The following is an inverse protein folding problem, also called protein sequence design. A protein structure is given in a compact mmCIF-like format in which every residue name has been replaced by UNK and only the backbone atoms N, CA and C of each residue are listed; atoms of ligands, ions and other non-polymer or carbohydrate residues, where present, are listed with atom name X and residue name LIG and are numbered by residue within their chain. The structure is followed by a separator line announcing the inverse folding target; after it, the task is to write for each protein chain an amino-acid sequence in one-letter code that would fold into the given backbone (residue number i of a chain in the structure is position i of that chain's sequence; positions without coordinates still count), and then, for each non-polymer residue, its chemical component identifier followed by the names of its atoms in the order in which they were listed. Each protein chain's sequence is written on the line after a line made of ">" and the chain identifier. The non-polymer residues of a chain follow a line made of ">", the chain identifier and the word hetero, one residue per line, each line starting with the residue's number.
data_IF_033118436375
#
_entry.id   IF_033118436375
#
_cell.length_a   1.000
_cell.length_b   1.000
_cell.length_c   1.000
_cell.angle_alpha   90.00
_cell.angle_beta   90.00
_cell.angle_gamma   90.00
#
_symmetry.space_group_name_H-M   'P 1'
#
loop_
_entity.id
_entity.type
_entity.pdbx_description
1 polymer ?
#
# COMPACT_ATOMS: atom_id res chain seq x y z
N UNK A 1 2.69 -12.41 -5.24
CA UNK A 1 1.10 -12.37 -5.28
C UNK A 1 1.00 -13.55 -4.25
N UNK A 2 1.57 -14.88 -4.44
CA UNK A 2 0.79 -15.80 -3.63
C UNK A 2 0.89 -15.75 -2.83
N UNK A 3 1.81 -15.06 -1.49
CA UNK A 3 1.98 -14.97 -0.21
C UNK A 3 1.04 -14.06 0.34
N UNK A 4 0.46 -13.23 -0.48
CA UNK A 4 -0.40 -12.55 -0.08
C UNK A 4 -2.19 -12.44 0.02
N UNK A 5 -2.28 -13.12 -1.42
CA UNK A 5 -3.74 -13.37 -2.41
C UNK A 5 -4.63 -14.10 -1.02
N UNK A 6 -3.85 -15.38 -0.31
CA UNK A 6 -5.26 -15.70 1.36
C UNK A 6 -5.50 -14.45 2.08
N UNK A 7 -4.89 -13.14 1.84
CA UNK A 7 -5.90 -12.37 2.99
C UNK A 7 -6.89 -11.64 2.51
N UNK A 8 -6.78 -11.80 1.33
CA UNK A 8 -7.95 -11.28 0.73
C UNK A 8 -9.35 -11.01 1.47
N UNK A 9 -9.92 -9.85 1.76
CA UNK A 9 -11.25 -10.09 2.78
C UNK A 9 -12.07 -9.12 2.22
N UNK A 10 -13.45 -9.34 2.31
CA UNK A 10 -14.58 -7.62 2.60
C UNK A 10 -14.66 -7.11 3.18
N UNK A 11 -13.86 -7.63 4.21
CA UNK A 11 -14.10 -6.58 5.43
C UNK A 11 -12.14 -5.88 6.24
N UNK A 12 -12.22 -4.70 6.73
CA UNK A 12 -11.15 -4.14 6.93
C UNK A 12 -11.17 -4.48 7.86
N UNK A 13 -12.11 -4.07 9.07
CA UNK A 13 -12.53 -4.77 10.67
C UNK A 13 -11.51 -6.27 10.87
N UNK A 14 -11.42 -7.07 10.29
CA UNK A 14 -10.86 -8.12 10.52
C UNK A 14 -9.02 -7.92 10.66
N UNK A 15 -8.79 -7.53 12.22
CA UNK A 15 -7.42 -7.42 12.85
C UNK A 15 -6.39 -7.98 12.03
N UNK A 16 -6.63 -9.59 12.48
CA UNK A 16 -5.97 -10.70 12.41
C UNK A 16 -5.64 -10.56 11.08
N UNK A 17 -6.43 -10.70 10.01
CA UNK A 17 -5.69 -10.24 8.66
C UNK A 17 -5.24 -9.45 8.34
N UNK A 18 -5.48 -8.57 8.74
CA UNK A 18 -4.95 -7.45 8.23
C UNK A 18 -3.26 -7.22 8.73
N UNK A 19 -3.02 -7.93 10.24
CA UNK A 19 -1.90 -7.91 10.74
C UNK A 19 -1.17 -8.70 10.06
N UNK A 20 -1.23 -10.15 9.86
CA UNK A 20 -0.88 -11.15 8.26
C UNK A 20 -0.98 -10.76 7.30
N UNK A 21 -1.34 -9.84 6.73
CA UNK A 21 -1.49 -9.11 5.35
C UNK A 21 0.17 -8.38 5.26
N UNK A 22 -0.03 -7.38 6.29
CA UNK A 22 1.47 -6.38 6.72
C UNK A 22 2.36 -7.15 6.85
N UNK A 23 2.29 -8.64 7.39
CA UNK A 23 3.64 -9.02 7.54
C UNK A 23 4.10 -9.85 6.41
N UNK A 24 3.45 -9.66 5.21
CA UNK A 24 3.93 -10.46 3.84
C UNK A 24 4.24 -8.87 2.63
N UNK A 25 3.44 -8.02 3.59
CA UNK A 25 4.24 -6.64 2.59
C UNK A 25 5.38 -5.86 2.81
N UNK A 26 6.20 -5.32 1.54
CA UNK A 26 7.08 -4.48 2.52
C UNK A 26 7.47 -3.33 3.10
N UNK A 27 8.29 -3.57 3.89
CA UNK A 27 8.13 -2.16 4.98
C UNK A 27 7.92 -2.85 6.17
N UNK A 28 7.51 -4.22 6.25
CA UNK A 28 7.55 -5.14 7.75
C UNK A 28 9.14 -5.30 8.52
N UNK A 29 10.21 -5.08 7.77
CA UNK A 29 11.46 -5.18 8.40
C UNK A 29 11.68 -4.13 9.60
N UNK A 30 10.73 -2.84 9.36
CA UNK A 30 11.34 -1.75 10.35
C UNK A 30 10.43 -1.82 11.37
N UNK A 31 9.49 -2.67 11.48
CA UNK A 31 8.81 -3.19 12.77
C UNK A 31 7.22 -1.49 12.48
N UNK A 32 6.35 -1.96 12.92
CA UNK A 32 5.38 -1.33 12.97
C UNK A 32 4.18 -1.48 13.57
N UNK A 33 3.24 -0.79 14.13
CA UNK A 33 1.65 -0.97 14.87
C UNK A 33 0.74 -0.38 13.98
N UNK A 34 -0.32 -0.89 14.03
CA UNK A 34 -1.30 -0.18 12.67
C UNK A 34 -2.75 -0.25 13.81
N UNK A 35 -3.57 0.21 13.32
CA UNK A 35 -4.90 1.08 13.61
C UNK A 35 -5.88 0.99 12.93
N UNK A 36 -7.00 0.21 13.23
CA UNK A 36 -8.29 0.47 11.93
C UNK A 36 -9.17 1.64 12.25
N UNK A 37 -9.66 2.10 11.82
CA UNK A 37 -11.08 3.24 11.95
C UNK A 37 -12.09 2.37 11.27
N UNK A 38 -12.85 1.88 11.64
CA UNK A 38 -14.22 0.54 11.06
C UNK A 38 -15.10 1.55 10.60
N UNK A 39 -15.34 2.94 11.29
CA UNK A 39 -16.40 3.43 11.09
C UNK A 39 -16.14 4.55 9.85
N UNK A 40 -14.78 4.94 9.26
CA UNK A 40 -14.17 6.01 8.10
C UNK A 40 -13.62 4.94 7.41
N UNK A 41 -13.68 3.81 7.23
CA UNK A 41 -12.69 2.98 6.67
C UNK A 41 -11.46 2.48 6.32
N UNK A 42 -10.90 3.23 7.06
CA UNK A 42 -9.39 3.93 7.21
C UNK A 42 -8.44 2.61 8.00
N UNK A 43 -7.22 2.78 7.78
CA UNK A 43 -5.97 1.67 7.91
C UNK A 43 -4.93 2.84 8.24
N UNK A 44 -4.68 3.12 9.25
CA UNK A 44 -2.58 3.55 10.13
C UNK A 44 -2.04 3.03 9.95
N UNK A 45 -0.94 3.08 9.17
CA UNK A 45 0.49 2.25 10.09
C UNK A 45 1.59 3.04 10.07
N UNK A 46 2.26 2.69 11.35
CA UNK A 46 3.02 3.61 12.30
C UNK A 46 4.12 2.70 11.76
N UNK A 47 5.17 3.51 10.48
CA UNK A 47 6.30 2.42 11.24
C UNK A 47 7.18 2.78 11.82
N UNK A 48 8.30 2.05 12.52
CA UNK A 48 9.14 2.63 13.63
C UNK A 48 10.65 3.22 12.45
N UNK A 49 10.69 3.69 11.74
CA UNK A 49 11.85 4.37 10.78
C UNK A 49 11.56 5.64 10.20
N UNK A 50 12.70 6.39 9.91
CA UNK A 50 12.55 7.76 8.92
C UNK A 50 12.18 7.35 7.61
N UNK A 51 11.70 8.21 7.08
CA UNK A 51 11.27 7.62 5.01
C UNK A 51 12.93 8.27 4.64
N UNK A 52 13.92 9.16 5.11
CA UNK A 52 15.06 9.40 5.02
C UNK A 52 15.74 8.53 4.21
N UNK A 53 15.56 7.14 4.86
CA UNK A 53 16.40 6.27 4.14
C UNK A 53 15.89 5.43 2.99
N UNK A 54 16.43 5.98 1.80
CA UNK A 54 15.53 5.81 0.31
C UNK A 54 16.50 5.51 -0.96
N UNK A 55 16.97 4.31 -0.33
CA UNK A 55 17.64 3.48 -1.64
C UNK A 55 17.08 3.23 -2.79
N UNK A 56 16.96 3.58 -3.90
CA UNK A 56 16.48 2.79 -5.01
C UNK A 56 14.75 3.45 -5.41
N UNK A 57 14.65 4.45 -4.26
CA UNK A 57 13.06 4.71 -4.26
C UNK A 57 12.78 3.39 -3.97
N UNK A 58 13.29 2.84 -2.67
CA UNK A 58 12.62 1.74 -2.14
C UNK A 58 11.64 1.78 -1.30
N UNK A 59 11.20 3.11 -0.49
CA UNK A 59 9.94 3.92 0.05
C UNK A 59 8.92 4.22 -1.01
N UNK A 60 9.10 4.92 -1.73
CA UNK A 60 8.17 5.05 -2.54
C UNK A 60 7.69 3.69 -3.46
N UNK A 61 8.01 2.82 -3.58
CA UNK A 61 8.05 1.81 -4.36
C UNK A 61 7.59 1.02 -3.65
N UNK A 62 7.47 0.72 -2.27
CA UNK A 62 7.00 -0.06 -1.36
C UNK A 62 5.75 0.38 -0.78
N UNK A 63 5.43 1.91 -0.93
CA UNK A 63 3.65 2.64 -0.50
C UNK A 63 2.91 1.98 -1.54
N UNK A 64 3.53 2.27 -3.09
CA UNK A 64 2.83 2.06 -4.23
C UNK A 64 2.68 0.29 -4.28
N UNK A 65 3.28 -0.17 -3.61
CA UNK A 65 3.13 -1.70 -3.87
C UNK A 65 2.25 -2.16 -2.86
N UNK A 66 2.37 -1.56 -1.67
CA UNK A 66 1.39 -1.61 -0.12
C UNK A 66 0.10 -2.02 -0.52
N UNK A 67 -0.08 0.08 -1.28
CA UNK A 67 -1.36 0.39 -1.37
C UNK A 67 -2.49 -0.24 -2.37
N UNK A 68 -1.36 -0.79 -3.65
CA UNK A 68 -2.28 -1.39 -4.69
C UNK A 68 -2.43 -2.68 -4.14
N UNK A 69 -2.13 -3.53 -3.55
CA UNK A 69 -1.96 -4.47 -3.09
C UNK A 69 -2.79 -4.57 -2.04
N UNK A 70 -3.37 -3.32 -1.11
CA UNK A 70 -4.12 -3.35 0.20
C UNK A 70 -5.82 -3.44 -0.30
N UNK A 71 -5.97 -2.10 -0.93
CA UNK A 71 -7.31 -2.00 -1.97
C UNK A 71 -7.35 -2.59 -3.04
N UNK A 72 -6.51 -3.51 -3.64
CA UNK A 72 -7.14 -4.95 -4.84
C UNK A 72 -7.50 -5.76 -3.27
N UNK A 73 -7.06 -5.96 -2.35
CA UNK A 73 -7.06 -7.54 -1.45
C UNK A 73 -8.54 -7.36 -0.38
N UNK A 74 -8.38 -6.00 -0.24
CA UNK A 74 -9.59 -5.82 1.25
C UNK A 74 -10.24 -4.59 0.46
N UNK A 75 -11.62 -5.37 0.19
CA UNK A 75 -12.86 -4.74 -0.68
C UNK A 75 -13.31 -2.95 0.17
N UNK A 76 -13.02 -3.03 1.50
CA UNK A 76 -14.37 -1.85 1.68
C UNK A 76 -12.93 -0.88 2.48
N UNK A 77 -11.61 -0.91 2.80
CA UNK A 77 -11.33 0.06 2.78
C UNK A 77 -10.86 1.10 1.56
N UNK A 78 -10.77 2.71 2.49
CA UNK A 78 -11.18 3.47 1.26
C UNK A 78 -9.65 4.66 1.44
N UNK A 79 -9.30 4.47 2.74
CA UNK A 79 -8.13 5.69 3.17
C UNK A 79 -6.66 4.68 3.71
N UNK A 80 -5.95 5.13 3.79
CA UNK A 80 -4.59 4.66 4.11
C UNK A 80 -3.78 5.41 4.00
N UNK A 81 -3.21 5.69 5.50
CA UNK A 81 -2.07 6.58 6.20
C UNK A 81 -0.76 5.45 6.87
N UNK A 82 0.27 6.00 6.25
CA UNK A 82 1.53 5.53 6.84
C UNK A 82 2.30 6.53 7.07
N UNK A 83 2.30 6.25 8.46
CA UNK A 83 3.53 7.36 8.85
C UNK A 83 5.21 7.07 9.75
N UNK A 84 5.72 7.88 9.31
CA UNK A 84 7.36 7.56 9.85
C UNK A 84 7.64 8.62 10.91
N UNK A 85 8.74 8.62 11.29
CA UNK A 85 9.46 9.65 12.17
C UNK A 85 9.56 10.62 11.10
N UNK A 86 8.75 11.89 11.48
CA UNK A 86 9.00 13.27 10.51
C UNK A 86 8.19 13.45 9.62
N UNK A 87 7.67 12.54 9.38
CA UNK A 87 6.31 12.66 7.21
C UNK A 87 5.37 11.52 7.60
N UNK A 88 4.12 11.95 7.05
CA UNK A 88 3.22 10.99 7.00
C UNK A 88 2.77 11.19 5.07
N UNK A 89 2.08 9.72 4.59
CA UNK A 89 1.71 10.01 3.37
C UNK A 89 0.11 9.05 3.60
N UNK A 90 -0.72 9.79 2.63
CA UNK A 90 -2.02 9.61 2.70
C UNK A 90 -2.51 9.33 1.13
N UNK A 91 -3.07 8.17 0.93
CA UNK A 91 -3.21 7.59 -0.35
C UNK A 91 -5.09 7.32 0.12
N UNK A 92 -6.07 7.18 -1.18
CA UNK A 92 -7.12 6.60 -1.08
C UNK A 92 -7.86 6.07 -2.00
N UNK A 93 -8.44 5.11 -1.95
CA UNK A 93 -8.47 3.94 -3.43
C UNK A 93 -9.40 4.70 -4.42
N UNK A 94 -10.13 5.35 -4.08
CA UNK A 94 -10.67 6.61 -5.45
C UNK A 94 -9.52 6.83 -6.16
N UNK A 95 -8.56 7.99 -5.30
CA UNK A 95 -7.28 7.99 -6.73
C UNK A 95 -6.29 7.06 -6.90
N UNK A 96 -6.35 5.94 -6.65
CA UNK A 96 -5.49 4.65 -7.19
C UNK A 96 -6.42 3.96 -8.27
N UNK A 97 -7.83 4.09 -7.91
CA UNK A 97 -8.60 3.92 -9.26
C UNK A 97 -8.56 4.34 -10.23
N UNK A 98 -8.60 5.47 -10.09
CA UNK A 98 -8.41 7.01 -11.37
C UNK A 98 -6.74 7.05 -12.25
N UNK A 99 -6.27 6.88 -10.97
CA UNK A 99 -4.59 7.21 -11.38
C UNK A 99 -3.92 5.74 -11.92
N UNK A 100 -3.96 4.80 -10.94
CA UNK A 100 -3.28 3.74 -11.04
C UNK A 100 -3.49 2.39 -12.43
N UNK A 101 -2.95 2.56 -13.69
CA UNK A 101 -3.04 1.58 -14.84
C UNK A 101 -3.61 0.50 -14.25
N UNK A 102 -4.85 0.01 -15.06
CA UNK A 102 -5.01 -1.27 -14.89
C UNK A 102 -5.21 -1.80 -13.17
N UNK A 103 -5.72 -0.90 -12.55
CA UNK A 103 -5.68 -1.36 -11.30
C UNK A 103 -6.49 -2.49 -10.53
N UNK A 104 -7.99 -2.45 -11.57
CA UNK A 104 -8.97 -3.15 -11.47
C UNK A 104 -8.61 -5.31 -11.90
N UNK A 105 -7.55 -5.24 -12.77
CA UNK A 105 -6.63 -6.35 -12.89
C UNK A 105 -5.86 -6.83 -12.72
N UNK A 106 -5.17 -6.11 -11.71
CA UNK A 106 -3.93 -6.25 -10.77
C UNK A 106 -4.64 -7.83 -9.45
N UNK A 107 -5.77 -7.64 -9.34
CA UNK A 107 -6.32 -8.56 -8.29
C UNK A 107 -6.96 -10.19 -8.97
N UNK A 108 -7.14 -9.77 -10.57
CA UNK A 108 -7.82 -11.28 -10.68
C UNK A 108 -6.86 -12.46 -11.05
N UNK A 109 -5.44 -12.28 -11.04
CA UNK A 109 -4.12 -13.62 -10.95
C UNK A 109 -3.01 -13.44 -10.72
N UNK A 110 -2.16 -14.35 -10.86
CA UNK A 110 -0.49 -13.98 -10.46
C UNK A 110 0.00 -13.11 -11.61
N UNK A 111 -0.33 -13.64 -13.00
CA UNK A 111 0.02 -12.98 -14.27
C UNK A 111 -0.45 -11.90 -13.93
N UNK A 112 -1.42 -11.26 -13.99
CA UNK A 112 -2.02 -10.08 -13.59
C UNK A 112 -1.15 -8.83 -12.64
N UNK A 113 -1.33 -9.36 -11.80
CA UNK A 113 -0.34 -8.81 -10.38
C UNK A 113 1.25 -8.56 -10.83
N UNK A 114 1.54 -9.61 -11.69
CA UNK A 114 3.41 -9.38 -11.84
C UNK A 114 3.47 -8.97 -12.51
N UNK A 115 2.22 -8.59 -13.69
CA UNK A 115 2.66 -7.68 -15.13
C UNK A 115 2.02 -6.29 -14.47
N UNK A 116 1.24 -5.96 -14.04
CA UNK A 116 0.63 -4.69 -13.66
C UNK A 116 1.16 -3.92 -12.08
N UNK A 117 1.34 -4.72 -11.35
CA UNK A 117 2.50 -4.04 -10.16
C UNK A 117 3.52 -4.49 -10.13
N UNK A 118 3.95 -5.58 -9.50
CA UNK A 118 5.41 -6.19 -8.95
C UNK A 118 6.22 -5.88 -10.57
N UNK A 119 5.96 -5.95 -11.25
CA UNK A 119 7.51 -5.88 -12.64
C UNK A 119 7.32 -3.79 -12.85
N UNK A 120 6.29 -3.51 -12.73
CA UNK A 120 5.82 -2.47 -12.76
C UNK A 120 7.11 -1.79 -12.01
N UNK A 121 7.38 -2.11 -10.69
CA UNK A 121 7.89 -1.21 -9.38
C UNK A 121 9.81 -1.17 -10.01
N UNK A 122 10.31 -2.15 -11.44
CA UNK A 122 11.63 -1.85 -11.47
C UNK A 122 11.90 -0.79 -12.47
N UNK A 123 10.58 -0.18 -13.31
CA UNK A 123 10.52 1.44 -13.87
C UNK A 123 10.57 2.50 -12.74
N UNK A 124 11.91 3.09 -12.79
CA UNK A 124 11.22 4.54 -11.78
C UNK A 124 11.04 5.52 -12.30
N UNK A 125 10.70 6.13 -13.15
CA UNK A 125 10.06 7.05 -13.92
C UNK A 125 8.32 6.47 -13.62
N UNK A 126 8.26 5.39 -14.22
CA UNK A 126 6.96 5.13 -13.88
C UNK A 126 6.21 5.44 -12.12
N UNK A 127 7.29 4.67 -11.07
CA UNK A 127 7.11 4.66 -9.68
C UNK A 127 7.08 6.07 -9.31
N UNK A 128 7.66 6.89 -9.98
CA UNK A 128 7.62 8.37 -9.56
C UNK A 128 6.76 9.00 -9.90
N UNK A 129 6.57 8.76 -11.00
CA UNK A 129 5.11 9.63 -11.44
C UNK A 129 3.75 9.28 -11.23
N UNK A 130 3.42 8.03 -10.50
CA UNK A 130 2.64 7.14 -9.81
C UNK A 130 2.25 7.78 -8.66
N UNK A 131 3.56 7.91 -8.11
CA UNK A 131 4.06 8.29 -6.60
C UNK A 131 3.05 9.45 -6.53
N UNK A 132 4.00 10.49 -7.09
CA UNK A 132 3.56 12.15 -7.05
C UNK A 132 1.58 12.04 -7.54
N UNK A 133 1.06 11.14 -8.17
CA UNK A 133 -0.08 11.14 -8.27
C UNK A 133 -0.81 10.99 -7.29
N UNK A 134 -0.82 9.86 -6.64
CA UNK A 134 -1.56 9.28 -5.73
C UNK A 134 -1.44 9.39 -4.10
N UNK A 135 -0.59 10.08 -3.87
CA UNK A 135 -0.19 10.38 -2.16
C UNK A 135 0.21 11.58 -1.93
N UNK A 136 -0.42 12.21 -0.92
CA UNK A 136 0.16 13.22 -0.25
C UNK A 136 0.72 12.87 1.14
N UNK A 137 1.53 13.78 0.82
CA UNK A 137 3.07 14.08 1.83
C UNK A 137 2.74 15.25 2.30
N UNK A 138 2.86 15.09 4.30
CA UNK A 138 2.70 16.05 5.31
C UNK A 138 4.29 15.61 5.75
N UNK A 139 4.61 16.33 5.86
CA UNK A 139 5.97 16.81 6.84
C UNK A 139 5.54 17.04 8.24
N UNK A 140 5.86 16.94 9.45
CA UNK A 140 5.27 16.66 10.72
C UNK A 140 6.37 17.52 11.53
#
# INVERSE_FOLDING_TARGET
>A
YNNIKKYKNPYIGNNSNIGNLLNNLPLNEFGYVFKIDSKNLGLTINYNTTDWYNNDMYIEKSLIYNSVSIFSLIDNVQTIQYNFSGSSYTVTKKIVKESYPHFELVKENEKNFDQYLENKMNDDEFSRSIFNKIFVKNVL
#
